data_IF_947320297269
#
_entry.id   IF_947320297269
#
_cell.length_a   1.000
_cell.length_b   1.000
_cell.length_c   1.000
_cell.angle_alpha   90.00
_cell.angle_beta   90.00
_cell.angle_gamma   90.00
#
_symmetry.space_group_name_H-M   'P 1'
#
loop_
_entity.id
_entity.type
_entity.pdbx_description
1 polymer ?
#
# COMPACT_ATOMS: atom_id res chain seq x y z
N UNK A 1 43.15 51.45 57.50
CA UNK A 1 44.51 52.41 57.13
C UNK A 1 45.96 51.11 57.55
N UNK A 2 45.87 50.26 56.66
CA UNK A 2 47.18 50.91 55.86
C UNK A 2 48.12 49.70 56.13
N UNK A 3 48.47 48.62 55.51
CA UNK A 3 49.72 48.30 54.82
C UNK A 3 49.64 47.52 53.60
N UNK A 4 49.82 48.39 52.14
CA UNK A 4 50.55 47.87 51.26
C UNK A 4 51.61 47.35 50.93
N UNK A 5 51.86 45.94 50.74
CA UNK A 5 52.95 45.59 50.50
C UNK A 5 52.70 44.03 49.20
N UNK A 6 52.38 44.74 47.94
CA UNK A 6 53.44 44.11 46.71
C UNK A 6 54.02 42.91 46.77
N UNK A 7 53.21 41.85 46.32
CA UNK A 7 53.45 41.11 45.40
C UNK A 7 53.91 41.23 44.07
N UNK A 8 55.04 40.88 43.19
CA UNK A 8 54.78 41.34 42.02
C UNK A 8 54.38 40.89 40.81
N UNK A 9 53.93 41.89 40.06
CA UNK A 9 53.35 41.28 38.94
C UNK A 9 53.86 40.26 37.93
N UNK A 10 53.65 39.37 37.72
CA UNK A 10 54.30 38.37 36.31
C UNK A 10 54.34 38.95 35.39
N UNK A 11 55.40 38.75 34.42
CA UNK A 11 55.23 39.66 33.16
C UNK A 11 54.31 39.40 32.43
N UNK A 12 54.39 40.43 31.11
CA UNK A 12 52.64 40.34 30.43
C UNK A 12 53.31 39.17 29.21
N UNK A 13 52.34 38.23 29.60
CA UNK A 13 52.47 36.85 28.75
C UNK A 13 52.03 37.27 27.53
N UNK A 14 53.25 37.41 26.63
CA UNK A 14 53.47 38.21 25.01
C UNK A 14 51.79 37.25 24.26
N UNK A 15 51.00 38.04 24.00
CA UNK A 15 49.96 38.10 23.27
C UNK A 15 50.25 37.17 21.79
N UNK A 16 51.02 37.19 21.47
CA UNK A 16 51.73 36.75 20.20
C UNK A 16 52.30 35.17 20.00
N UNK A 17 51.86 34.62 21.09
CA UNK A 17 51.98 32.88 21.38
C UNK A 17 50.91 32.35 21.15
N UNK A 18 49.48 32.96 20.99
CA UNK A 18 48.34 32.01 20.79
C UNK A 18 48.75 31.10 19.76
N UNK A 19 49.05 30.31 19.35
CA UNK A 19 49.60 29.38 18.61
C UNK A 19 48.14 28.80 18.54
N UNK A 20 47.19 28.80 17.32
CA UNK A 20 45.85 27.73 17.34
C UNK A 20 46.49 26.35 17.04
N UNK A 21 46.24 25.85 18.32
CA UNK A 21 46.31 24.40 18.50
C UNK A 21 45.48 23.85 17.68
N UNK A 22 45.69 23.01 16.99
CA UNK A 22 45.40 22.30 15.50
C UNK A 22 44.27 20.97 16.42
N UNK A 23 43.29 21.04 15.64
CA UNK A 23 41.83 19.96 15.68
C UNK A 23 41.65 19.52 17.04
N UNK A 24 40.25 19.68 17.02
CA UNK A 24 39.39 18.83 17.09
C UNK A 24 40.09 17.18 16.86
N UNK A 25 39.83 16.37 17.91
CA UNK A 25 39.83 14.61 17.24
C UNK A 25 38.66 14.71 16.53
N UNK A 26 38.46 14.46 15.51
CA UNK A 26 37.57 13.82 14.43
C UNK A 26 37.01 13.21 15.56
N UNK A 27 35.52 13.26 15.67
CA UNK A 27 34.53 12.10 15.90
C UNK A 27 34.08 11.16 14.97
N UNK A 28 34.83 10.07 15.08
CA UNK A 28 34.88 9.12 14.22
C UNK A 28 33.37 8.28 14.29
N UNK A 29 32.39 8.99 13.70
CA UNK A 29 31.06 8.41 13.73
C UNK A 29 31.17 6.74 13.48
N UNK A 30 31.46 6.08 14.73
CA UNK A 30 31.47 4.59 14.83
C UNK A 30 29.84 4.27 14.38
N UNK A 31 29.66 4.23 13.51
CA UNK A 31 28.27 3.04 13.15
C UNK A 31 28.78 1.57 13.74
N UNK A 32 27.95 2.08 14.44
CA UNK A 32 27.55 0.81 15.26
C UNK A 32 27.20 -0.33 14.80
N UNK A 33 27.93 -1.93 14.65
CA UNK A 33 27.53 -2.71 14.00
C UNK A 33 26.04 -3.27 13.65
N UNK A 34 25.35 -2.86 14.67
CA UNK A 34 23.78 -3.19 14.03
C UNK A 34 23.55 -1.85 13.24
N UNK A 35 23.56 -0.78 13.76
CA UNK A 35 23.37 0.45 12.19
C UNK A 35 23.68 -0.29 10.69
N UNK A 36 24.41 -0.93 10.62
CA UNK A 36 25.22 -1.11 9.77
C UNK A 36 24.77 -2.77 8.93
N UNK A 37 23.64 -3.44 10.03
CA UNK A 37 23.30 -4.39 9.93
C UNK A 37 21.99 -4.00 9.26
N UNK A 38 21.47 -2.83 9.54
CA UNK A 38 19.71 -2.31 9.45
C UNK A 38 19.86 -1.88 8.38
N UNK A 39 20.72 -1.14 8.21
CA UNK A 39 21.29 -0.34 6.75
C UNK A 39 21.46 -1.11 5.44
N UNK A 40 22.17 -2.56 5.68
CA UNK A 40 22.02 -3.44 4.77
C UNK A 40 20.98 -3.93 4.52
N UNK A 41 20.33 -4.09 5.47
CA UNK A 41 18.91 -4.80 5.56
C UNK A 41 17.81 -4.10 4.72
N UNK A 42 18.11 -3.01 4.96
CA UNK A 42 17.07 -1.67 4.44
C UNK A 42 17.18 -1.55 2.48
N UNK A 43 18.77 -1.27 2.17
CA UNK A 43 19.42 -1.71 0.86
C UNK A 43 18.83 -2.79 0.24
N UNK A 44 18.83 -4.32 1.06
CA UNK A 44 18.35 -5.15 0.31
C UNK A 44 16.90 -4.74 0.18
N UNK A 45 16.12 -4.76 1.22
CA UNK A 45 14.77 -4.90 0.91
C UNK A 45 14.21 -3.83 -0.11
N UNK A 46 15.19 -2.40 -0.84
CA UNK A 46 15.32 -1.56 -1.48
C UNK A 46 14.93 -2.31 -3.06
N UNK A 47 16.08 -2.88 -2.74
CA UNK A 47 16.74 -3.85 -4.45
C UNK A 47 16.18 -4.91 -4.72
N UNK A 48 15.14 -5.97 -3.51
CA UNK A 48 14.71 -7.11 -3.78
C UNK A 48 13.70 -7.04 -4.73
N UNK A 49 12.93 -6.15 -4.63
CA UNK A 49 11.74 -5.80 -6.19
C UNK A 49 12.11 -6.30 -7.12
N UNK A 50 13.50 -5.88 -7.83
CA UNK A 50 14.06 -6.08 -8.78
C UNK A 50 14.38 -6.91 -9.31
N UNK A 51 14.23 -8.20 -8.59
CA UNK A 51 14.85 -9.33 -8.52
C UNK A 51 13.82 -10.48 -8.50
N UNK A 52 12.25 -10.23 -7.90
CA UNK A 52 11.44 -11.30 -7.60
C UNK A 52 10.54 -11.14 -8.70
N UNK A 53 9.33 -11.87 -8.80
CA UNK A 53 8.35 -11.90 -10.05
C UNK A 53 7.55 -11.32 -9.47
N UNK A 54 6.32 -10.62 -10.70
CA UNK A 54 5.21 -9.63 -9.66
C UNK A 54 4.30 -10.53 -8.96
N UNK A 55 3.56 -11.34 -8.75
CA UNK A 55 2.86 -12.32 -8.19
C UNK A 55 3.65 -12.50 -7.01
N UNK A 56 5.12 -12.80 -6.73
CA UNK A 56 5.27 -12.90 -5.24
C UNK A 56 5.78 -11.22 -4.45
N UNK A 57 5.58 -10.27 -5.67
CA UNK A 57 5.73 -8.83 -4.94
C UNK A 57 4.26 -8.60 -4.42
N UNK A 58 3.30 -9.39 -4.68
CA UNK A 58 1.99 -8.58 -4.33
C UNK A 58 1.79 -9.59 -3.49
N UNK A 59 2.01 -10.76 -3.06
CA UNK A 59 1.84 -11.53 -1.07
C UNK A 59 3.10 -10.36 -0.49
N UNK A 60 3.68 -9.83 -1.41
CA UNK A 60 5.28 -9.29 -0.08
C UNK A 60 4.24 -7.90 0.27
N UNK A 61 3.89 -6.79 -0.99
CA UNK A 61 3.03 -6.14 -0.76
C UNK A 61 1.75 -6.08 0.52
N UNK A 62 0.96 -7.29 0.61
CA UNK A 62 -0.02 -7.51 1.99
C UNK A 62 0.90 -7.86 2.54
N UNK A 63 1.79 -8.57 2.59
CA UNK A 63 2.51 -9.01 4.13
C UNK A 63 2.95 -7.87 5.01
N UNK A 64 3.80 -6.93 3.62
CA UNK A 64 4.15 -5.62 4.24
C UNK A 64 2.62 -4.58 4.59
N UNK A 65 1.58 -4.41 4.32
CA UNK A 65 0.81 -3.88 4.78
C UNK A 65 0.29 -4.44 6.01
N UNK A 66 0.11 -5.66 6.10
CA UNK A 66 -0.27 -7.03 7.08
C UNK A 66 0.91 -6.22 8.64
N UNK A 67 2.36 -6.66 8.23
CA UNK A 67 3.35 -6.36 9.40
C UNK A 67 3.24 -5.10 9.98
N UNK A 68 2.67 -3.58 9.15
CA UNK A 68 2.51 -2.55 9.61
C UNK A 68 1.19 -2.62 10.70
N UNK A 69 0.17 -3.11 9.78
CA UNK A 69 -1.27 -3.58 10.84
C UNK A 69 -0.49 -3.83 12.42
N UNK A 70 -0.13 -5.40 12.37
CA UNK A 70 0.63 -6.15 13.32
C UNK A 70 1.39 -5.12 13.98
N UNK A 71 2.52 -4.38 13.64
CA UNK A 71 2.93 -3.58 14.30
C UNK A 71 2.59 -2.26 15.34
N UNK A 72 1.25 -1.89 14.60
CA UNK A 72 0.83 -0.60 15.31
C UNK A 72 0.00 -1.67 16.70
N UNK A 73 -0.27 -2.39 16.15
CA UNK A 73 -1.16 -3.28 17.06
C UNK A 73 -0.55 -3.64 18.18
N UNK A 74 1.03 -4.10 18.20
CA UNK A 74 1.97 -4.63 18.90
C UNK A 74 2.41 -3.22 19.70
N UNK A 75 2.43 -2.09 18.89
CA UNK A 75 2.38 -0.64 20.10
C UNK A 75 1.73 -0.78 21.12
N UNK A 76 0.23 -0.49 20.35
CA UNK A 76 -0.87 -0.13 21.67
C UNK A 76 -0.98 -1.22 22.43
N UNK A 77 -0.98 -2.79 22.26
CA UNK A 77 -1.45 -3.58 23.32
C UNK A 77 -0.08 -3.70 24.03
N UNK A 78 1.31 -2.98 23.75
CA UNK A 78 2.26 -2.95 24.27
C UNK A 78 3.05 -2.28 25.22
N UNK A 79 2.16 -0.80 24.49
CA UNK A 79 2.51 0.47 25.35
C UNK A 79 1.30 0.90 26.70
N UNK A 80 -0.18 0.23 26.30
CA UNK A 80 -1.54 0.57 26.47
C UNK A 80 -2.16 -0.96 27.51
N UNK A 81 -1.29 -1.77 27.01
CA UNK A 81 -2.27 -3.11 27.04
C UNK A 81 -4.30 -3.18 26.28
N UNK A 82 -4.08 -2.73 25.89
CA UNK A 82 -5.46 -1.71 25.17
C UNK A 82 -5.13 -2.96 23.42
N UNK A 83 -6.22 -3.44 23.55
CA UNK A 83 -6.66 -4.03 22.05
C UNK A 83 -8.00 -3.60 21.62
N UNK A 84 -7.43 -2.72 19.91
CA UNK A 84 -8.03 -2.45 19.11
C UNK A 84 -7.88 -2.51 18.10
N UNK A 85 -9.01 -3.38 17.57
CA UNK A 85 -9.59 -3.97 15.92
C UNK A 85 -9.59 -2.84 15.12
N UNK A 86 -9.58 -1.55 15.45
CA UNK A 86 -10.01 -0.34 14.47
C UNK A 86 -9.38 -0.33 13.41
N UNK A 87 -8.19 -0.65 13.05
CA UNK A 87 -7.52 -0.89 11.84
C UNK A 87 -7.86 -1.09 10.85
N UNK A 88 -9.03 -2.13 10.62
CA UNK A 88 -9.54 -2.65 9.54
C UNK A 88 -10.26 -1.32 8.46
N UNK A 89 -11.35 -0.71 9.81
CA UNK A 89 -11.97 0.53 9.02
C UNK A 89 -10.88 1.41 8.41
N UNK A 90 -9.67 2.22 9.18
CA UNK A 90 -9.27 2.85 8.37
C UNK A 90 -8.56 3.10 6.97
N UNK A 91 -7.98 1.81 7.21
CA UNK A 91 -7.54 0.77 5.88
C UNK A 91 -8.61 0.89 4.81
N UNK A 92 -9.73 0.46 5.20
CA UNK A 92 -10.66 0.42 4.28
C UNK A 92 -11.28 1.45 3.48
N UNK A 93 -11.45 2.98 4.71
CA UNK A 93 -11.27 3.98 3.90
C UNK A 93 -10.01 4.42 3.54
N UNK A 94 -8.92 4.70 3.67
CA UNK A 94 -8.14 4.57 2.56
C UNK A 94 -8.07 4.17 1.57
N UNK A 95 -8.38 2.53 1.29
CA UNK A 95 -8.45 1.95 -0.11
C UNK A 95 -9.54 2.51 -0.42
N UNK A 96 -10.75 2.61 -0.45
CA UNK A 96 -12.03 3.09 -0.56
C UNK A 96 -11.97 4.76 -1.84
N UNK A 97 -11.01 5.06 -0.51
CA UNK A 97 -11.09 6.72 -0.56
C UNK A 97 -9.94 6.76 -2.16
N UNK A 98 -9.10 5.77 -2.11
CA UNK A 98 -7.70 5.64 -3.28
C UNK A 98 -8.74 5.12 -4.38
N UNK A 99 -9.57 3.96 -4.30
CA UNK A 99 -10.80 3.37 -5.44
C UNK A 99 -11.17 4.45 -6.11
N UNK A 100 -12.30 5.65 -5.28
CA UNK A 100 -12.67 6.79 -5.95
C UNK A 100 -12.21 7.80 -6.36
N UNK A 101 -11.02 7.71 -5.88
CA UNK A 101 -10.14 9.21 -6.39
C UNK A 101 -9.34 9.02 -7.42
N UNK A 102 -8.86 7.86 -7.50
CA UNK A 102 -7.89 7.34 -9.08
C UNK A 102 -9.03 6.70 -10.25
N UNK A 103 -10.11 6.08 -9.31
CA UNK A 103 -11.59 5.51 -10.21
C UNK A 103 -11.15 6.64 -11.49
N UNK A 104 -11.70 5.72 -12.92
CA UNK A 104 -12.19 6.64 -13.87
C UNK A 104 -13.52 7.10 -13.81
N UNK A 105 -14.36 8.01 -14.26
CA UNK A 105 -15.42 8.37 -14.08
C UNK A 105 -16.49 7.45 -14.35
N UNK A 106 -17.12 6.40 -14.34
CA UNK A 106 -17.99 5.50 -14.63
C UNK A 106 -19.63 6.24 -14.17
N UNK A 107 -20.30 5.35 -15.20
CA UNK A 107 -21.86 5.64 -15.13
C UNK A 107 -22.40 4.84 -13.63
N UNK A 108 -21.68 3.92 -13.11
CA UNK A 108 -22.14 2.90 -12.26
C UNK A 108 -21.74 3.06 -10.61
N UNK A 109 -20.40 3.30 -10.77
CA UNK A 109 -19.93 4.10 -9.79
C UNK A 109 -18.86 5.39 -10.10
N UNK A 110 -18.85 6.07 -8.64
CA UNK A 110 -18.13 7.61 -9.23
C UNK A 110 -16.46 7.73 -9.05
N UNK A 111 -16.04 8.10 -10.00
CA UNK A 111 -14.75 8.17 -10.16
C UNK A 111 -13.73 9.57 -10.58
N UNK A 112 -12.93 10.25 -10.14
CA UNK A 112 -12.27 11.45 -10.42
C UNK A 112 -11.57 11.34 -11.06
N UNK A 113 -10.84 10.08 -11.31
CA UNK A 113 -9.51 10.05 -12.47
C UNK A 113 -8.67 10.80 -12.19
N UNK A 114 -8.29 10.81 -10.88
CA UNK A 114 -7.17 12.04 -10.22
C UNK A 114 -6.02 10.76 -10.69
N UNK A 115 -4.35 11.96 -10.84
CA UNK A 115 -3.30 11.13 -10.81
C UNK A 115 -2.89 10.05 -9.86
N UNK A 116 -2.47 8.82 -9.93
CA UNK A 116 -2.55 7.39 -8.74
C UNK A 116 -1.94 8.34 -7.39
N UNK A 117 -1.16 9.28 -8.04
CA UNK A 117 0.07 9.32 -6.41
C UNK A 117 -0.65 10.82 -5.94
N UNK A 118 -1.26 11.43 -6.65
CA UNK A 118 -2.33 12.66 -6.11
C UNK A 118 -3.68 11.85 -5.16
N UNK A 119 -4.04 10.93 -5.71
CA UNK A 119 -5.26 10.07 -5.30
C UNK A 119 -4.73 9.53 -4.08
N UNK A 120 -3.88 9.01 -4.03
CA UNK A 120 -2.93 7.99 -2.46
C UNK A 120 -2.68 8.86 -1.85
N UNK A 121 -1.77 10.11 -2.01
CA UNK A 121 -2.12 11.30 -0.84
C UNK A 121 -3.08 11.47 0.09
N UNK A 122 -4.31 12.33 -1.25
CA UNK A 122 -5.41 12.55 -1.17
C UNK A 122 -6.79 11.30 0.32
N UNK A 123 -6.32 9.85 -0.20
CA UNK A 123 -6.62 9.60 0.32
C UNK A 123 -6.43 8.84 2.12
N UNK A 124 -4.81 8.96 2.07
CA UNK A 124 -4.05 9.28 3.00
C UNK A 124 -4.80 10.10 3.95
N UNK A 125 -5.22 11.19 3.49
CA UNK A 125 -5.45 12.82 4.10
C UNK A 125 -6.93 11.90 4.81
N UNK A 126 -7.86 11.70 4.18
CA UNK A 126 -9.37 11.09 4.29
C UNK A 126 -9.08 9.69 5.42
N UNK A 127 -8.27 9.03 4.98
CA UNK A 127 -8.19 8.63 6.28
C UNK A 127 -7.55 8.75 7.83
N UNK A 128 -7.05 9.77 7.45
CA UNK A 128 -6.56 10.81 8.84
C UNK A 128 -7.63 11.91 9.57
N UNK A 129 -8.90 11.66 8.50
CA UNK A 129 -9.76 13.25 8.53
C UNK A 129 -10.94 12.04 9.36
N UNK A 130 -11.05 10.55 9.23
CA UNK A 130 -11.74 9.64 9.40
C UNK A 130 -11.32 9.29 10.83
N UNK A 131 -9.99 8.95 11.10
CA UNK A 131 -9.12 8.87 12.20
C UNK A 131 -10.00 10.50 13.22
N UNK A 132 -9.44 11.18 12.72
CA UNK A 132 -9.75 12.95 14.16
C UNK A 132 -11.10 12.73 14.21
N UNK A 133 -12.13 12.52 13.04
CA UNK A 133 -13.57 12.14 13.46
C UNK A 133 -13.64 11.22 15.03
N UNK A 134 -13.24 10.07 14.84
CA UNK A 134 -13.17 8.77 15.69
C UNK A 134 -12.72 9.12 17.03
N UNK A 135 -11.13 9.20 17.18
CA UNK A 135 -10.21 9.84 18.14
C UNK A 135 -11.06 10.26 18.98
N UNK A 136 -11.80 11.52 19.08
CA UNK A 136 -12.64 12.13 20.33
C UNK A 136 -13.39 11.14 21.39
N UNK A 137 -13.86 10.38 20.63
CA UNK A 137 -15.00 9.15 21.37
C UNK A 137 -13.78 7.96 21.78
N UNK A 138 -13.02 7.71 20.84
CA UNK A 138 -11.89 6.50 21.50
C UNK A 138 -11.43 7.47 22.57
N UNK A 139 -10.19 8.12 22.76
CA UNK A 139 -10.10 8.98 23.72
C UNK A 139 -10.87 8.61 25.29
N UNK A 140 -12.21 8.96 25.54
CA UNK A 140 -13.37 8.66 26.46
C UNK A 140 -13.31 7.36 26.86
N UNK A 141 -12.69 5.79 26.00
CA UNK A 141 -13.11 4.64 26.53
C UNK A 141 -11.64 4.36 26.88
N UNK A 142 -11.92 3.16 27.68
CA UNK A 142 -10.83 2.39 28.68
C UNK A 142 -11.04 0.74 29.02
N UNK A 143 -9.81 0.56 28.45
CA UNK A 143 -10.08 -0.99 28.70
C UNK A 143 -10.67 -1.87 27.88
N UNK A 144 -11.56 -3.16 28.22
CA UNK A 144 -12.46 -3.57 27.43
C UNK A 144 -13.44 -3.15 26.47
N UNK A 145 -13.83 -1.71 27.26
CA UNK A 145 -14.63 -1.10 26.42
C UNK A 145 -14.06 -0.49 25.00
N UNK A 146 -12.99 0.09 25.03
CA UNK A 146 -12.43 0.11 23.97
C UNK A 146 -12.54 -0.41 22.87
N UNK A 147 -12.02 -2.00 23.29
CA UNK A 147 -11.87 -3.34 22.41
C UNK A 147 -13.58 -3.38 21.47
N UNK A 148 -14.57 -3.33 22.19
CA UNK A 148 -16.13 -3.31 22.23
C UNK A 148 -16.31 -2.47 21.08
N UNK A 149 -16.03 -1.05 21.13
CA UNK A 149 -16.43 0.21 20.47
C UNK A 149 -15.48 0.26 19.13
N UNK A 150 -13.93 -0.27 19.30
CA UNK A 150 -13.43 -0.08 17.80
C UNK A 150 -14.14 -1.53 16.93
N UNK A 151 -14.45 -2.31 17.42
CA UNK A 151 -14.96 -4.32 16.53
C UNK A 151 -17.04 -3.79 16.39
N UNK A 152 -17.83 -2.44 17.37
CA UNK A 152 -18.35 -1.65 16.74
C UNK A 152 -18.03 -0.51 15.47
N UNK A 153 -17.46 0.05 15.14
CA UNK A 153 -16.52 0.65 14.21
C UNK A 153 -15.89 -0.44 12.77
N UNK A 154 -15.96 -1.11 13.69
CA UNK A 154 -15.49 -2.10 11.97
C UNK A 154 -16.92 -2.66 11.09
N UNK A 155 -17.90 -2.83 12.03
CA UNK A 155 -19.10 -3.19 11.55
C UNK A 155 -19.91 -2.10 11.07
N UNK A 156 -19.67 -0.80 11.58
CA UNK A 156 -20.63 0.52 10.98
C UNK A 156 -19.78 0.78 9.77
N UNK A 157 -18.23 0.21 9.71
CA UNK A 157 -17.80 0.60 8.20
C UNK A 157 -18.31 -0.37 7.00
N UNK A 158 -18.15 -1.33 7.64
CA UNK A 158 -18.60 -2.49 6.62
C UNK A 158 -19.89 -2.12 6.44
N UNK A 159 -21.04 -2.29 7.26
CA UNK A 159 -21.94 -1.49 6.93
C UNK A 159 -22.33 -0.23 5.57
N UNK A 160 -21.02 0.97 6.66
CA UNK A 160 -21.45 2.12 5.21
C UNK A 160 -20.68 1.35 3.57
N UNK A 161 -20.09 0.52 4.27
CA UNK A 161 -19.03 -0.02 2.75
C UNK A 161 -19.93 -0.55 1.66
N UNK A 162 -20.74 -1.21 2.50
CA UNK A 162 -22.12 -2.28 1.42
C UNK A 162 -23.07 -0.97 1.05
N UNK A 163 -23.52 -0.31 1.77
CA UNK A 163 -24.93 0.72 1.58
C UNK A 163 -24.34 1.92 0.62
N UNK A 164 -23.01 2.18 0.76
CA UNK A 164 -22.52 3.54 -0.52
C UNK A 164 -22.10 3.08 -1.44
N UNK A 165 -23.04 2.07 -1.96
CA UNK A 165 -23.00 1.38 -4.13
C UNK A 165 -22.14 2.56 -4.94
N UNK A 166 -23.10 3.59 -4.42
CA UNK A 166 -22.11 5.04 -5.81
C UNK A 166 -20.55 4.61 -5.74
N UNK A 167 -19.74 4.82 -4.44
CA UNK A 167 -18.71 4.91 -3.70
C UNK A 167 -18.21 3.69 -4.33
N UNK A 168 -18.52 2.82 -3.54
CA UNK A 168 -17.95 1.67 -3.20
C UNK A 168 -18.36 0.24 -4.38
N UNK A 169 -19.76 0.36 -5.06
CA UNK A 169 -19.99 -0.59 -5.71
C UNK A 169 -20.73 -1.55 -4.80
N UNK A 170 -20.90 -1.50 -3.57
CA UNK A 170 -21.73 -2.25 -2.69
C UNK A 170 -20.80 -3.77 -2.54
N UNK A 171 -22.14 -4.65 -2.83
CA UNK A 171 -21.79 -6.23 -3.18
C UNK A 171 -21.20 -6.35 -4.29
N UNK A 172 -20.88 -5.67 -5.06
CA UNK A 172 -20.11 -6.16 -6.57
C UNK A 172 -18.93 -5.52 -6.35
N UNK A 173 -18.29 -4.41 -5.42
CA UNK A 173 -17.17 -4.13 -5.02
C UNK A 173 -17.05 -3.14 -6.39
N UNK A 174 -15.72 -2.69 -6.09
CA UNK A 174 -15.24 -1.67 -7.10
C UNK A 174 -13.77 -2.12 -7.75
N UNK A 175 -13.38 -1.95 -9.57
CA UNK A 175 -12.23 -2.48 -10.00
C UNK A 175 -10.87 -1.20 -9.13
N UNK A 176 -9.96 -1.31 -8.93
CA UNK A 176 -9.32 -0.51 -8.71
C UNK A 176 -8.19 0.02 -9.49
N UNK A 177 -7.57 1.39 -9.92
CA UNK A 177 -6.90 1.84 -10.70
C UNK A 177 -5.18 1.25 -10.54
N UNK A 178 -4.56 0.98 -10.81
CA UNK A 178 -3.59 0.48 -10.75
C UNK A 178 -2.75 1.79 -10.63
N UNK A 179 -1.60 1.58 -9.57
CA UNK A 179 -0.57 2.59 -8.93
C UNK A 179 0.34 2.85 -10.23
N UNK A 180 0.26 3.77 -10.29
CA UNK A 180 1.32 4.65 -11.08
C UNK A 180 2.36 5.93 -10.75
N UNK A 181 3.70 5.57 -11.23
CA UNK A 181 4.72 6.77 -10.36
C UNK A 181 5.28 7.30 -12.11
N UNK A 182 5.23 8.01 -12.25
CA UNK A 182 6.11 9.08 -13.37
C UNK A 182 6.00 8.04 -14.44
N UNK A 183 4.91 7.72 -14.81
CA UNK A 183 4.56 6.71 -15.98
C UNK A 183 4.58 5.20 -15.96
N UNK A 184 5.00 4.66 -14.69
CA UNK A 184 5.38 3.65 -14.52
C UNK A 184 3.73 2.80 -13.94
N UNK A 185 3.51 1.69 -14.50
CA UNK A 185 2.56 1.14 -13.80
C UNK A 185 2.90 0.04 -13.20
N UNK A 186 2.84 -0.24 -11.97
CA UNK A 186 2.61 -1.32 -10.84
C UNK A 186 1.57 -2.39 -10.90
N UNK A 187 1.72 -2.85 -12.26
CA UNK A 187 0.51 -4.12 -12.08
C UNK A 187 1.00 -5.21 -12.47
N UNK A 188 0.15 -6.91 -11.82
CA UNK A 188 1.05 -7.90 -11.80
C UNK A 188 0.16 -8.59 -13.42
N UNK A 189 0.00 -7.61 -14.38
CA UNK A 189 -0.57 -8.45 -15.62
C UNK A 189 0.09 -7.25 -16.50
N UNK A 190 0.95 -6.46 -16.63
CA UNK A 190 1.43 -6.32 -17.57
C UNK A 190 2.82 -5.54 -17.90
N UNK A 191 3.51 -6.13 -19.08
CA UNK A 191 4.81 -5.47 -19.74
C UNK A 191 5.19 -4.20 -19.11
N UNK A 192 6.20 -4.02 -18.53
CA UNK A 192 6.59 -2.95 -18.33
C UNK A 192 6.76 -1.82 -19.43
N UNK A 193 6.20 -0.87 -19.58
CA UNK A 193 5.91 0.43 -20.21
C UNK A 193 6.73 1.41 -19.19
N UNK A 194 7.97 2.21 -20.15
CA UNK A 194 8.67 2.88 -20.30
C UNK A 194 8.50 3.89 -21.49
N UNK A 195 8.17 5.05 -20.85
CA UNK A 195 7.87 6.32 -22.02
C UNK A 195 6.76 5.86 -23.06
N UNK A 196 5.42 4.87 -22.93
CA UNK A 196 5.10 4.98 -23.47
C UNK A 196 5.14 3.85 -24.61
N UNK A 197 5.93 3.08 -24.17
CA UNK A 197 6.30 2.08 -25.32
C UNK A 197 6.43 0.57 -23.94
N UNK A 198 5.86 -0.26 -24.69
CA UNK A 198 5.92 -2.09 -23.90
C UNK A 198 6.87 -2.52 -24.40
N UNK A 199 7.54 -3.09 -23.19
CA UNK A 199 8.54 -3.75 -22.68
C UNK A 199 8.25 -4.63 -22.09
N UNK A 200 8.42 -5.93 -22.84
CA UNK A 200 8.37 -7.34 -21.94
C UNK A 200 7.12 -8.46 -22.85
N UNK A 201 7.68 -9.29 -23.37
CA UNK A 201 7.17 -10.57 -23.85
C UNK A 201 5.54 -10.51 -24.99
N UNK A 202 5.79 -9.51 -25.82
CA UNK A 202 5.15 -9.64 -27.53
C UNK A 202 5.77 -10.61 -28.00
N UNK A 203 6.09 -12.10 -27.55
CA UNK A 203 7.10 -13.54 -28.27
C UNK A 203 6.11 -14.31 -27.64
N UNK A 204 4.45 -14.19 -27.71
CA UNK A 204 3.19 -14.91 -28.56
C UNK A 204 2.74 -14.26 -29.37
N UNK A 205 3.80 -13.69 -30.57
CA UNK A 205 2.89 -13.77 -31.75
C UNK A 205 2.28 -14.74 -32.14
N UNK A 206 1.05 -15.08 -32.17
CA UNK A 206 0.68 -16.34 -33.45
C UNK A 206 1.16 -15.85 -34.79
N UNK A 207 1.90 -16.45 -34.90
CA UNK A 207 2.89 -16.13 -36.26
C UNK A 207 1.88 -17.38 -37.15
N UNK A 208 0.94 -16.47 -37.89
CA UNK A 208 0.10 -17.36 -38.50
C UNK A 208 0.87 -18.20 -39.38
N UNK A 209 0.66 -19.56 -39.12
CA UNK A 209 1.63 -20.79 -39.97
C UNK A 209 1.11 -20.57 -40.79
N UNK A 210 1.28 -20.25 -42.22
CA UNK A 210 0.85 -20.58 -43.95
C UNK A 210 0.62 -22.08 -43.75
N UNK A 211 -0.66 -22.30 -43.53
CA UNK A 211 -1.13 -23.59 -43.65
C UNK A 211 -2.14 -24.44 -42.60
N UNK A 212 -2.28 -23.95 -41.75
CA UNK A 212 -3.17 -24.37 -40.97
C UNK A 212 -4.33 -24.45 -41.00
N UNK A 213 -5.62 -25.01 -41.32
CA UNK A 213 -6.96 -25.18 -41.66
C UNK A 213 -7.28 -24.18 -40.32
N UNK A 214 -8.13 -23.37 -40.21
CA UNK A 214 -9.24 -22.31 -39.34
C UNK A 214 -9.68 -23.56 -38.55
N UNK A 215 -9.60 -23.52 -37.03
CA UNK A 215 -11.00 -23.85 -36.56
C UNK A 215 -11.97 -22.77 -36.63
N UNK A 216 -12.41 -22.30 -37.20
CA UNK A 216 -13.91 -21.80 -37.26
C UNK A 216 -15.25 -22.44 -36.34
N UNK A 217 -15.54 -21.26 -35.59
CA UNK A 217 -16.43 -22.17 -34.52
C UNK A 217 -17.36 -23.00 -34.58
N UNK A 218 -17.59 -24.37 -33.79
CA UNK A 218 -18.29 -24.85 -34.29
C UNK A 218 -19.34 -24.75 -32.43
N UNK A 219 -20.35 -23.55 -32.75
CA UNK A 219 -21.83 -23.52 -32.18
C UNK A 219 -22.30 -22.64 -33.15
N UNK A 220 -23.16 -23.53 -34.20
CA UNK A 220 -24.69 -23.34 -34.84
C UNK A 220 -25.25 -24.60 -34.74
N UNK A 221 -26.13 -24.53 -33.52
CA UNK A 221 -27.97 -24.90 -33.56
C UNK A 221 -28.11 -25.87 -34.04
N UNK A 222 -29.77 -26.28 -33.23
CA UNK A 222 -30.57 -28.05 -32.60
C UNK A 222 -30.97 -28.36 -33.98
N UNK A 223 -31.50 -29.60 -33.73
CA UNK A 223 -32.27 -30.68 -34.92
C UNK A 223 -33.45 -30.73 -34.46
N UNK A 224 -33.86 -29.66 -35.09
CA UNK A 224 -35.64 -30.02 -35.23
C UNK A 224 -36.01 -31.22 -36.12
N UNK A 225 -36.59 -32.28 -35.74
CA UNK A 225 -37.85 -32.85 -36.71
C UNK A 225 -37.32 -34.14 -38.09
N UNK A 226 -37.28 -35.27 -38.08
CA UNK A 226 -38.62 -36.02 -39.34
C UNK A 226 -38.91 -37.31 -39.00
N UNK A 227 -39.92 -37.61 -39.64
CA UNK A 227 -41.26 -38.90 -38.86
C UNK A 227 -41.07 -39.80 -39.91
N UNK A 228 -41.70 -41.23 -39.05
CA UNK A 228 -42.70 -41.96 -39.73
C UNK A 228 -43.24 -42.73 -39.17
N UNK A 229 -44.59 -42.34 -39.36
CA UNK A 229 -46.03 -43.11 -39.15
C UNK A 229 -45.92 -44.96 -39.11
N UNK A 230 -46.48 -45.39 -37.80
CA UNK A 230 -47.39 -46.01 -37.99
C UNK A 230 -47.57 -48.03 -39.10
N UNK A 231 -47.92 -48.78 -37.63
CA UNK A 231 -48.67 -49.55 -37.77
C UNK A 231 -48.25 -51.35 -37.27
N UNK A 232 -49.50 -51.21 -36.07
CA UNK A 232 -50.20 -52.32 -35.95
C UNK A 232 -49.58 -54.02 -36.28
N UNK A 233 -50.81 -54.35 -34.95
CA UNK A 233 -50.93 -55.90 -34.92
C UNK A 233 -50.30 -56.84 -34.13
N UNK A 234 -51.13 -57.65 -33.55
CA UNK A 234 -50.22 -59.14 -32.80
C UNK A 234 -49.09 -59.74 -32.53
N UNK A 235 -49.42 -60.64 -31.14
CA UNK A 235 -50.49 -61.35 -30.56
C UNK A 235 -50.00 -62.73 -30.43
N UNK A 236 -49.51 -62.95 -29.43
CA UNK A 236 -49.37 -64.23 -29.03
C UNK A 236 -48.97 -64.38 -27.38
#
# INVERSE_FOLDING_TARGET
MSDLALDPQPPALNTAQRLPDAASPRGSMRWSAGNIAWTALAVWALFAPFFIKASVLSIGLFVMAAAVGAIGLSLLTGSTGLLSLGHAFFIAVGAYGYAVLAGPPGAKVIGLGWPPLVAAIAAIGLAAIAGLLVSPIAARLKGIYLGIATFGLVFIGQHLLLNLTPLTGGFDGRSVTPFSLFGFEFSSASSIHVLGVRFGSEETSVVPVPGSPGRRGAHRNPPTARPHRSRMAHGA
#
